data_IF_373937618395
#
_entry.id   IF_373937618395
#
_cell.length_a   1.000
_cell.length_b   1.000
_cell.length_c   1.000
_cell.angle_alpha   90.00
_cell.angle_beta   90.00
_cell.angle_gamma   90.00
#
_symmetry.space_group_name_H-M   'P 1'
#
loop_
_entity.id
_entity.type
_entity.pdbx_description
1 polymer ?
#
# COMPACT_ATOMS: atom_id res chain seq x y z
N UNK A 1 1.34 -1.41 -21.62
CA UNK A 1 1.03 -0.52 -20.42
C UNK A 1 2.42 -0.71 -20.01
N UNK A 2 3.14 0.66 -19.73
CA UNK A 2 4.15 0.44 -19.01
C UNK A 2 4.23 1.16 -17.63
N UNK A 3 4.17 0.41 -16.97
CA UNK A 3 4.35 0.37 -14.73
C UNK A 3 4.98 1.27 -14.66
N UNK A 4 4.87 2.12 -13.51
CA UNK A 4 6.48 2.70 -13.25
C UNK A 4 7.35 1.94 -12.55
N UNK A 5 6.66 1.01 -11.58
CA UNK A 5 7.53 -0.10 -11.18
C UNK A 5 8.07 -0.82 -11.89
N UNK A 6 7.51 -1.72 -12.80
CA UNK A 6 8.40 -2.33 -14.01
C UNK A 6 9.47 -1.83 -14.63
N UNK A 7 9.38 -0.36 -15.09
CA UNK A 7 10.36 0.05 -15.62
C UNK A 7 11.34 0.14 -14.54
N UNK A 8 11.22 0.87 -13.56
CA UNK A 8 12.41 0.75 -12.61
C UNK A 8 12.91 -0.14 -12.34
N UNK A 9 12.11 -1.48 -12.20
CA UNK A 9 13.06 -2.80 -11.83
C UNK A 9 13.72 -3.49 -13.03
N UNK A 10 13.65 -3.17 -14.11
CA UNK A 10 14.70 -3.42 -15.41
C UNK A 10 14.91 -2.14 -15.50
N UNK A 11 15.50 -0.83 -15.25
CA UNK A 11 16.10 -0.23 -15.04
C UNK A 11 17.51 -0.44 -14.09
N UNK A 12 17.13 -1.29 -13.14
CA UNK A 12 17.91 -1.71 -11.89
C UNK A 12 18.47 -3.23 -12.33
N UNK A 13 17.97 -3.97 -13.38
CA UNK A 13 18.21 -5.30 -13.69
C UNK A 13 18.10 -6.05 -12.57
N UNK A 14 17.30 -6.07 -11.63
CA UNK A 14 15.97 -6.81 -10.53
C UNK A 14 15.17 -7.94 -11.48
N UNK A 15 15.54 -8.70 -11.46
CA UNK A 15 15.04 -10.16 -11.70
C UNK A 15 13.54 -10.43 -11.74
N UNK A 16 12.22 -10.04 -11.94
CA UNK A 16 10.76 -9.94 -11.19
C UNK A 16 10.01 -10.70 -12.53
N UNK A 17 9.41 -11.40 -12.05
CA UNK A 17 7.41 -12.56 -12.95
C UNK A 17 6.53 -11.62 -12.99
N UNK A 18 6.16 -11.18 -14.14
CA UNK A 18 4.68 -10.29 -14.14
C UNK A 18 3.69 -11.56 -14.30
N UNK A 19 2.76 -11.31 -12.87
CA UNK A 19 1.88 -12.54 -12.65
C UNK A 19 0.31 -11.23 -13.26
N UNK A 20 -0.08 -11.84 -14.20
CA UNK A 20 -1.44 -10.70 -14.84
C UNK A 20 -2.63 -11.02 -14.46
N UNK A 21 -3.53 -11.09 -13.73
CA UNK A 21 -5.20 -11.81 -13.28
C UNK A 21 -6.37 -10.53 -14.14
N UNK A 22 -7.15 -11.05 -14.71
CA UNK A 22 -9.04 -10.59 -14.99
C UNK A 22 -8.69 -9.43 -13.92
N UNK A 23 -9.36 -8.72 -13.60
CA UNK A 23 -9.32 -7.47 -12.43
C UNK A 23 -10.94 -6.91 -12.51
N UNK A 24 -11.53 -8.09 -12.01
CA UNK A 24 -13.43 -7.83 -12.33
C UNK A 24 -13.85 -7.13 -11.27
N UNK A 25 -13.23 -7.34 -10.07
CA UNK A 25 -13.27 -6.33 -9.11
C UNK A 25 -12.12 -5.73 -7.96
N UNK A 26 -12.09 -4.55 -7.66
CA UNK A 26 -11.18 -4.41 -6.25
C UNK A 26 -10.90 -5.25 -5.37
N UNK A 27 -9.57 -5.65 -4.76
CA UNK A 27 -9.43 -6.20 -4.18
C UNK A 27 -8.57 -7.25 -3.61
N UNK A 28 -7.50 -7.37 -2.79
CA UNK A 28 -6.49 -8.43 -2.31
C UNK A 28 -7.05 -10.23 -2.57
N UNK A 29 -8.15 -10.13 -2.01
CA UNK A 29 -8.48 -11.27 -1.88
C UNK A 29 -9.17 -11.95 -3.55
N UNK A 30 -9.27 -11.09 -4.34
CA UNK A 30 -9.57 -11.35 -6.12
C UNK A 30 -8.50 -11.78 -6.44
N UNK A 31 -7.29 -11.03 -6.13
CA UNK A 31 -6.03 -11.00 -7.02
C UNK A 31 -5.47 -12.78 -6.63
N UNK A 32 -5.41 -12.86 -5.40
CA UNK A 32 -4.96 -14.17 -4.47
C UNK A 32 -6.16 -15.42 -5.06
N UNK A 33 -7.05 -15.48 -5.24
CA UNK A 33 -7.71 -16.45 -5.82
C UNK A 33 -7.63 -16.34 -7.19
N UNK A 34 -7.32 -15.73 -7.76
CA UNK A 34 -6.94 -15.23 -9.43
C UNK A 34 -5.46 -15.85 -9.61
N UNK A 35 -5.13 -15.48 -8.96
CA UNK A 35 -3.83 -15.78 -9.12
C UNK A 35 -3.00 -17.02 -8.62
N UNK A 36 -3.63 -17.89 -7.61
CA UNK A 36 -3.13 -18.98 -7.19
C UNK A 36 -1.60 -18.78 -5.94
N UNK A 37 -1.18 -17.26 -5.42
CA UNK A 37 -0.34 -17.10 -4.88
C UNK A 37 -1.34 -16.96 -3.16
N UNK A 38 -1.06 -17.49 -2.49
CA UNK A 38 -1.37 -17.49 -1.30
C UNK A 38 -0.97 -15.98 -0.42
N UNK A 39 -2.57 -15.41 0.26
CA UNK A 39 -2.22 -14.41 0.69
C UNK A 39 -1.23 -14.20 1.58
N UNK A 40 -0.87 -14.55 2.60
CA UNK A 40 0.35 -14.83 3.35
C UNK A 40 1.82 -14.23 2.55
N UNK A 41 1.68 -14.38 0.84
CA UNK A 41 3.21 -14.44 0.25
C UNK A 41 3.01 -12.99 -0.50
N UNK A 42 1.70 -12.36 -0.33
CA UNK A 42 1.29 -11.43 -1.20
C UNK A 42 1.59 -10.35 -0.30
N UNK A 43 2.66 -8.74 -0.77
CA UNK A 43 2.41 -7.98 0.42
C UNK A 43 1.72 -6.60 -0.27
N UNK A 44 0.93 -6.42 0.79
CA UNK A 44 0.06 -4.82 1.01
C UNK A 44 1.20 -3.88 1.28
N UNK A 45 0.68 -2.88 0.23
CA UNK A 45 1.63 -1.75 0.56
C UNK A 45 0.55 -0.38 0.89
N UNK A 46 0.64 0.27 2.16
CA UNK A 46 -0.04 1.28 2.87
C UNK A 46 0.74 2.30 3.26
N UNK A 47 -0.20 3.55 3.05
CA UNK A 47 0.27 4.89 3.34
C UNK A 47 -0.49 4.86 4.25
N UNK A 48 0.75 5.51 5.78
CA UNK A 48 -0.26 5.62 7.23
C UNK A 48 0.27 7.20 7.54
N UNK A 49 -0.81 8.15 7.93
CA UNK A 49 -0.62 9.30 8.55
C UNK A 49 0.15 9.40 9.68
N UNK A 50 0.87 9.93 10.15
CA UNK A 50 1.50 10.00 11.49
C UNK A 50 1.30 11.44 12.08
N UNK A 51 0.58 12.45 11.80
CA UNK A 51 0.05 13.66 11.97
C UNK A 51 1.15 14.58 11.40
N UNK A 52 1.92 15.12 12.49
CA UNK A 52 3.09 16.21 12.53
C UNK A 52 4.09 15.51 11.95
N UNK A 53 4.38 14.41 12.47
CA UNK A 53 5.35 13.66 12.02
C UNK A 53 5.66 12.81 10.22
N UNK A 54 4.37 13.33 9.54
CA UNK A 54 4.40 13.37 7.88
C UNK A 54 3.74 11.92 7.99
N UNK A 55 4.23 10.94 6.65
CA UNK A 55 3.46 9.95 6.25
C UNK A 55 4.38 8.98 6.36
N UNK A 56 4.32 7.77 6.49
CA UNK A 56 5.12 6.54 6.12
C UNK A 56 4.52 5.11 5.35
N UNK A 57 5.40 4.63 4.63
CA UNK A 57 4.83 3.33 3.76
C UNK A 57 5.34 2.36 4.79
N UNK A 58 3.97 1.25 4.63
CA UNK A 58 3.55 0.00 5.73
C UNK A 58 3.85 -0.94 4.38
N UNK A 59 4.96 -1.94 4.57
CA UNK A 59 5.06 -3.16 3.47
C UNK A 59 4.55 -4.74 4.93
N UNK A 60 3.39 -5.10 3.92
CA UNK A 60 2.64 -6.31 4.98
C UNK A 60 2.55 -7.02 4.72
N UNK A 61 1.89 -9.07 4.78
CA UNK A 61 1.27 -9.64 4.51
C UNK A 61 0.10 -9.13 4.27
N UNK A 62 -0.56 -10.12 2.83
CA UNK A 62 -2.10 -9.81 2.25
C UNK A 62 -2.90 -10.25 3.15
N UNK A 63 -3.09 -11.45 3.85
CA UNK A 63 -3.77 -11.85 5.36
C UNK A 63 -3.66 -10.79 6.27
N UNK A 64 -2.82 -10.18 6.99
CA UNK A 64 -3.07 -9.54 7.75
C UNK A 64 -3.47 -7.91 7.76
N UNK A 65 -3.47 -7.59 9.12
CA UNK A 65 -3.96 -6.26 9.11
C UNK A 65 -3.40 -4.82 10.12
N UNK A 66 -3.44 -4.06 9.90
CA UNK A 66 -2.18 -3.10 10.28
C UNK A 66 -2.71 -2.64 12.16
N UNK A 67 -1.61 -3.00 12.81
CA UNK A 67 -2.30 -2.58 14.36
C UNK A 67 -1.53 -0.99 14.46
N UNK A 68 -2.72 0.21 14.33
CA UNK A 68 -2.67 1.52 14.13
C UNK A 68 -1.92 2.07 15.40
N UNK A 69 -2.08 1.30 16.57
CA UNK A 69 -1.66 1.56 18.35
C UNK A 69 -0.17 1.50 18.20
N UNK A 70 -0.12 0.07 18.24
CA UNK A 70 0.67 -0.38 18.46
C UNK A 70 2.42 0.01 17.05
N UNK A 71 1.85 0.58 15.96
CA UNK A 71 2.63 1.36 15.08
C UNK A 71 2.84 2.92 15.52
N UNK A 72 1.97 3.52 16.40
CA UNK A 72 1.98 4.68 16.70
C UNK A 72 2.96 4.85 18.09
N UNK A 73 3.08 3.32 18.76
CA UNK A 73 4.11 3.36 19.91
C UNK A 73 4.95 2.93 19.69
N UNK A 74 5.97 2.47 18.42
CA UNK A 74 6.72 2.05 17.85
C UNK A 74 7.13 3.23 17.56
N UNK A 75 7.00 4.33 17.11
CA UNK A 75 7.27 5.41 16.12
C UNK A 75 7.64 6.84 17.00
N UNK A 76 6.81 6.40 18.57
CA UNK A 76 6.91 7.17 19.10
C UNK A 76 5.73 8.67 18.60
N UNK A 77 5.02 8.41 18.24
CA UNK A 77 3.88 9.64 17.97
C UNK A 77 2.41 9.51 18.41
N UNK A 78 1.66 10.34 18.16
CA UNK A 78 0.54 10.63 19.30
C UNK A 78 -0.66 10.03 18.56
N UNK A 79 -0.54 9.41 17.36
CA UNK A 79 -1.37 8.91 16.75
C UNK A 79 -1.19 8.41 15.21
N UNK A 80 -1.52 6.91 14.67
CA UNK A 80 -1.61 6.29 13.11
C UNK A 80 -3.08 6.84 12.63
N UNK A 81 -2.98 6.90 11.45
CA UNK A 81 -4.28 6.59 10.53
C UNK A 81 -3.65 6.13 9.05
N UNK A 82 -4.59 4.75 8.27
CA UNK A 82 -4.64 4.28 6.99
C UNK A 82 -4.61 6.19 5.93
N UNK A 83 -4.00 6.87 5.52
CA UNK A 83 -4.53 7.57 4.16
C UNK A 83 -5.84 7.19 3.64
N UNK A 84 -6.96 7.66 3.38
CA UNK A 84 -7.67 7.57 2.77
C UNK A 84 -7.64 7.34 1.04
N UNK A 85 -7.27 6.87 0.27
CA UNK A 85 -7.03 6.76 -1.43
C UNK A 85 -7.98 8.04 -2.26
N UNK A 86 -8.42 8.53 -1.38
CA UNK A 86 -9.60 10.11 -1.96
C UNK A 86 -9.12 11.12 -0.82
N UNK A 87 -8.23 11.57 -0.54
CA UNK A 87 -8.01 12.94 -0.25
C UNK A 87 -8.80 13.84 -1.21
N UNK A 88 -10.05 14.72 -1.17
CA UNK A 88 -10.30 15.65 -1.49
C UNK A 88 -9.33 16.65 -1.09
N UNK A 89 -8.32 17.45 -2.13
CA UNK A 89 -8.00 18.45 -1.94
C UNK A 89 -8.55 19.65 -1.29
N UNK A 90 -8.47 19.88 0.35
CA UNK A 90 -8.39 20.99 1.13
C UNK A 90 -8.32 22.33 0.30
N UNK A 91 -8.84 22.60 -0.07
CA UNK A 91 -8.98 23.93 -0.95
C UNK A 91 -8.72 24.64 0.43
N UNK A 92 -8.00 25.23 0.62
CA UNK A 92 -7.56 26.38 1.39
C UNK A 92 -8.95 27.73 1.04
N UNK A 93 -9.73 27.89 2.30
CA UNK A 93 -10.61 28.84 2.21
C UNK A 93 -9.77 29.79 2.77
N UNK A 94 -9.38 30.52 1.81
CA UNK A 94 -8.83 31.70 2.13
C UNK A 94 -8.14 32.39 0.33
N UNK A 95 -9.01 32.08 -0.52
CA UNK A 95 -9.25 33.36 -1.72
C UNK A 95 -10.78 33.82 -1.62
#
# INVERSE_FOLDING_TARGET
MSRRAIRFLNQKGIHFKLVEYIHDVKGASFAAKSTGFPMERAIKTLVVDLGRKGNVIVLMPGDKSINLKGLAEALSVKRSAIVALFRERRTNKND
#
